data_IF_575661235015
#
_entry.id   IF_575661235015
#
_cell.length_a   1.000
_cell.length_b   1.000
_cell.length_c   1.000
_cell.angle_alpha   90.00
_cell.angle_beta   90.00
_cell.angle_gamma   90.00
#
_symmetry.space_group_name_H-M   'P 1'
#
loop_
_entity.id
_entity.type
_entity.pdbx_description
1 polymer ?
#
# COMPACT_ATOMS: atom_id res chain seq x y z
N UNK A 1 23.88 8.02 -23.11
CA UNK A 1 22.87 6.83 -23.42
C UNK A 1 22.39 5.46 -22.94
N UNK A 2 21.13 5.63 -22.07
CA UNK A 2 20.79 5.04 -21.70
C UNK A 2 20.57 2.97 -22.76
N UNK A 3 21.00 2.49 -22.74
CA UNK A 3 20.61 1.19 -24.36
C UNK A 3 19.66 0.12 -23.03
N UNK A 4 18.79 -0.37 -23.83
CA UNK A 4 17.84 -0.92 -23.92
C UNK A 4 17.44 -2.03 -24.98
N UNK A 5 17.01 -3.21 -24.83
CA UNK A 5 16.50 -4.03 -25.98
C UNK A 5 15.07 -4.31 -25.79
N UNK A 6 14.36 -4.19 -24.43
CA UNK A 6 13.18 -4.59 -24.37
C UNK A 6 12.80 -3.48 -23.92
N UNK A 7 10.98 -3.25 -23.71
CA UNK A 7 10.38 -2.41 -22.75
C UNK A 7 8.72 -2.65 -22.74
N UNK A 8 8.09 -2.51 -20.67
CA UNK A 8 7.17 -2.75 -21.09
C UNK A 8 6.06 -1.12 -20.44
N UNK A 9 5.73 -0.60 -20.93
CA UNK A 9 4.51 0.04 -20.46
C UNK A 9 3.31 -0.35 -19.34
N UNK A 10 3.22 -0.16 -18.37
CA UNK A 10 2.68 -0.71 -17.15
C UNK A 10 1.99 0.80 -16.61
N UNK A 11 0.45 0.20 -16.06
CA UNK A 11 -0.38 -0.78 -16.21
C UNK A 11 -1.02 -1.20 -17.24
N UNK A 12 -1.29 -2.73 -17.85
CA UNK A 12 -1.91 -2.76 -18.95
C UNK A 12 -3.00 -2.18 -19.09
N UNK A 13 -3.89 -1.70 -18.07
CA UNK A 13 -5.14 -1.42 -18.53
C UNK A 13 -5.46 -0.39 -19.14
N UNK A 14 -4.52 0.52 -19.38
CA UNK A 14 -4.80 2.04 -20.29
C UNK A 14 -4.29 1.74 -21.81
N UNK A 15 -4.06 0.09 -22.01
CA UNK A 15 -3.91 -0.14 -23.45
C UNK A 15 -3.08 0.64 -24.35
N UNK A 16 -1.91 1.11 -23.94
CA UNK A 16 -0.73 1.90 -24.53
C UNK A 16 -0.39 1.50 -25.58
N UNK A 17 -0.52 2.30 -27.03
CA UNK A 17 -0.13 1.56 -28.36
C UNK A 17 1.20 2.53 -28.07
N UNK A 18 2.50 2.36 -28.45
CA UNK A 18 4.16 3.03 -28.54
C UNK A 18 4.66 2.24 -29.48
N UNK A 19 5.48 3.36 -30.44
CA UNK A 19 6.68 3.15 -31.32
C UNK A 19 7.46 3.44 -30.95
N UNK A 20 8.49 2.69 -30.71
CA UNK A 20 9.83 2.84 -31.09
C UNK A 20 10.91 3.09 -32.18
N UNK A 21 11.52 4.38 -31.71
CA UNK A 21 13.25 4.56 -32.83
C UNK A 21 14.23 4.23 -31.63
N UNK A 22 15.18 4.62 -32.57
CA UNK A 22 16.53 4.12 -31.73
C UNK A 22 16.97 5.02 -30.69
N UNK A 23 16.22 5.94 -30.21
CA UNK A 23 16.62 7.27 -29.10
C UNK A 23 15.20 7.57 -28.43
N UNK A 24 13.74 7.13 -28.54
CA UNK A 24 12.45 7.46 -28.02
C UNK A 24 11.25 6.31 -28.50
N UNK A 25 10.55 6.75 -27.37
CA UNK A 25 9.55 5.82 -27.52
C UNK A 25 8.12 7.17 -27.65
N UNK A 26 7.35 6.75 -28.33
CA UNK A 26 6.17 7.30 -29.25
C UNK A 26 5.22 6.91 -28.03
N UNK A 27 4.05 7.96 -27.62
CA UNK A 27 2.74 6.67 -27.23
C UNK A 27 1.90 8.77 -27.30
N UNK A 28 0.58 7.74 -27.16
CA UNK A 28 -0.48 8.99 -27.08
C UNK A 28 -1.48 8.32 -25.58
N UNK A 29 -1.68 9.42 -24.56
CA UNK A 29 -2.77 9.06 -23.41
C UNK A 29 -3.52 10.02 -23.35
N UNK A 30 -4.75 9.39 -23.07
CA UNK A 30 -5.99 10.06 -22.82
C UNK A 30 -6.31 10.62 -21.15
N UNK A 31 -5.92 9.54 -20.74
CA UNK A 31 -5.94 10.24 -19.57
C UNK A 31 -5.01 10.93 -18.61
N UNK A 32 -5.57 12.28 -18.41
CA UNK A 32 -5.08 13.32 -17.85
C UNK A 32 -4.18 13.05 -16.59
N UNK A 33 -4.72 12.24 -15.74
CA UNK A 33 -4.52 11.24 -14.10
C UNK A 33 -3.48 9.91 -14.28
N UNK A 34 -3.44 9.68 -15.52
CA UNK A 34 -2.42 8.39 -15.56
C UNK A 34 -1.09 8.05 -14.79
N UNK A 35 -0.81 7.36 -14.77
CA UNK A 35 0.49 6.84 -13.93
C UNK A 35 1.12 5.64 -14.50
N UNK A 36 2.15 5.94 -15.27
CA UNK A 36 2.83 4.73 -15.84
C UNK A 36 4.02 4.34 -15.54
N UNK A 37 4.46 3.51 -15.35
CA UNK A 37 5.62 2.63 -15.47
C UNK A 37 6.41 2.53 -16.65
N UNK A 38 7.54 2.80 -17.04
CA UNK A 38 8.51 1.80 -18.35
C UNK A 38 9.47 0.95 -17.19
N UNK A 39 9.31 0.11 -17.95
CA UNK A 39 10.11 -1.14 -17.26
C UNK A 39 10.64 -1.95 -17.80
N UNK A 40 12.52 -1.40 -18.40
CA UNK A 40 13.36 -1.76 -19.58
C UNK A 40 13.91 -3.24 -18.86
N UNK A 41 14.29 -3.90 -20.28
CA UNK A 41 14.74 -5.20 -20.22
C UNK A 41 14.07 -6.53 -18.66
N UNK A 42 12.98 -5.94 -18.67
CA UNK A 42 12.43 -6.91 -17.44
C UNK A 42 12.79 -6.18 -16.42
N UNK A 43 13.92 -5.26 -16.05
CA UNK A 43 14.56 -5.40 -14.56
C UNK A 43 13.28 -4.31 -13.86
N UNK A 44 12.64 -4.55 -13.17
CA UNK A 44 11.45 -4.21 -12.50
C UNK A 44 12.39 -3.19 -11.12
N UNK A 45 13.84 -3.29 -10.59
CA UNK A 45 14.33 -2.92 -9.42
C UNK A 45 14.86 -1.48 -9.90
N UNK A 46 15.68 -1.72 -10.55
CA UNK A 46 16.86 -0.58 -11.31
C UNK A 46 16.46 0.13 -12.44
N UNK A 47 15.82 -0.50 -13.66
CA UNK A 47 15.69 0.38 -15.06
C UNK A 47 14.47 0.79 -14.87
N UNK A 48 13.60 1.64 -14.27
CA UNK A 48 12.68 2.15 -14.28
C UNK A 48 12.22 3.50 -14.69
N UNK A 49 11.38 3.91 -15.58
CA UNK A 49 11.06 5.35 -15.48
C UNK A 49 9.49 5.29 -15.20
N UNK A 50 8.90 5.88 -13.87
CA UNK A 50 7.68 7.00 -14.04
C UNK A 50 7.34 7.66 -14.13
N UNK A 51 5.76 7.76 -14.96
CA UNK A 51 5.42 9.08 -15.71
C UNK A 51 4.28 9.72 -14.51
N UNK A 52 3.90 9.95 -14.45
CA UNK A 52 2.67 10.90 -13.14
C UNK A 52 2.02 11.84 -13.94
N UNK A 53 0.52 11.64 -14.72
CA UNK A 53 0.05 12.89 -15.14
C UNK A 53 -1.05 13.27 -13.99
N UNK A 54 -0.90 14.88 -14.32
CA UNK A 54 -1.72 15.78 -13.48
C UNK A 54 -2.27 16.26 -13.68
N UNK A 55 -3.70 16.29 -13.79
CA UNK A 55 -5.06 17.62 -14.32
C UNK A 55 -4.23 19.11 -13.95
N UNK A 56 -4.51 19.73 -14.82
CA UNK A 56 -4.18 21.31 -14.20
C UNK A 56 -5.27 21.80 -13.27
N UNK A 57 -4.71 22.52 -11.97
CA UNK A 57 -5.72 23.35 -11.28
C UNK A 57 -5.77 24.61 -11.27
N UNK A 58 -6.85 25.10 -11.83
CA UNK A 58 -7.02 26.23 -12.43
C UNK A 58 -7.70 27.28 -11.36
N UNK A 59 -7.76 26.72 -10.25
CA UNK A 59 -8.00 27.87 -8.90
C UNK A 59 -6.82 27.26 -7.83
N UNK A 60 -5.93 26.50 -8.34
CA UNK A 60 -4.53 27.08 -7.65
C UNK A 60 -4.16 27.99 -7.06
N UNK A 61 -3.28 28.25 -5.83
CA UNK A 61 -3.30 29.29 -5.00
C UNK A 61 -1.93 29.16 -5.87
N UNK A 62 -1.57 31.08 -5.26
CA UNK A 62 -0.62 31.93 -5.95
C UNK A 62 0.46 32.12 -4.69
N UNK A 63 -0.08 32.38 -3.59
CA UNK A 63 0.74 32.45 -2.35
C UNK A 63 -0.21 31.92 -1.23
N UNK A 64 0.68 32.00 -0.11
CA UNK A 64 0.20 31.96 1.40
C UNK A 64 -1.12 32.84 2.09
N UNK A 65 -1.96 32.49 2.45
CA UNK A 65 -2.58 33.59 3.36
C UNK A 65 -3.48 33.18 4.74
N UNK A 66 -3.58 33.10 5.69
CA UNK A 66 -4.01 32.69 6.94
C UNK A 66 -4.45 31.30 7.19
N UNK A 67 -4.78 31.08 5.91
CA UNK A 67 -5.41 29.26 5.86
C UNK A 67 -4.80 28.47 4.80
N UNK A 68 -3.88 29.07 4.22
CA UNK A 68 -3.39 28.04 3.43
C UNK A 68 -1.68 28.46 3.48
N UNK A 69 -1.03 27.64 3.65
CA UNK A 69 0.35 27.44 3.46
C UNK A 69 0.87 27.23 2.20
N UNK A 70 1.40 27.95 1.14
CA UNK A 70 1.70 27.68 0.05
C UNK A 70 3.10 27.26 -0.55
N UNK A 71 3.94 26.35 -0.98
CA UNK A 71 5.08 26.15 -2.03
C UNK A 71 5.15 26.28 -3.39
N UNK A 72 5.28 27.38 -3.63
CA UNK A 72 5.55 27.65 -5.21
C UNK A 72 6.44 26.48 -6.23
N UNK A 73 6.76 26.55 -6.88
CA UNK A 73 8.05 25.92 -8.15
C UNK A 73 9.64 26.27 -7.59
N UNK A 74 10.25 25.01 -6.87
CA UNK A 74 11.66 25.41 -6.94
C UNK A 74 11.58 24.19 -5.52
N UNK A 75 12.87 24.54 -5.23
CA UNK A 75 13.30 23.60 -4.04
C UNK A 75 13.35 24.14 -2.46
N UNK A 76 12.34 23.67 -1.79
CA UNK A 76 12.48 24.57 -0.34
C UNK A 76 12.72 23.41 0.49
N UNK A 77 14.11 23.54 1.46
CA UNK A 77 14.66 22.91 2.24
C UNK A 77 13.94 23.65 3.43
N UNK A 78 12.96 22.71 4.47
CA UNK A 78 12.52 23.25 5.65
C UNK A 78 13.53 23.28 6.61
N UNK A 79 13.38 24.01 7.89
CA UNK A 79 14.22 24.22 8.90
C UNK A 79 13.00 23.39 10.17
N UNK A 80 12.04 23.85 9.92
CA UNK A 80 11.35 22.59 11.10
C UNK A 80 9.89 21.88 10.08
N UNK A 81 9.49 21.17 11.27
CA UNK A 81 8.14 19.96 10.21
C UNK A 81 6.88 21.30 9.69
N UNK A 82 6.30 20.58 8.93
CA UNK A 82 5.34 21.43 8.22
C UNK A 82 4.45 20.92 9.46
N UNK A 83 3.85 21.76 10.61
CA UNK A 83 2.82 21.62 11.20
C UNK A 83 1.14 22.15 10.86
N UNK A 84 0.45 21.76 10.11
CA UNK A 84 -0.68 22.64 9.79
C UNK A 84 -1.54 22.59 11.37
N UNK A 85 -2.56 23.20 11.66
CA UNK A 85 -3.58 23.53 12.20
C UNK A 85 -5.27 23.18 11.66
N UNK A 86 -6.26 23.16 12.48
CA UNK A 86 -7.77 22.95 11.74
C UNK A 86 -8.16 23.95 10.68
N UNK A 87 -8.55 23.26 9.92
CA UNK A 87 -9.28 24.31 8.51
C UNK A 87 -7.90 24.83 7.30
N UNK A 88 -6.68 24.39 8.14
CA UNK A 88 -5.45 24.73 7.29
C UNK A 88 -5.31 24.26 5.89
N UNK A 89 -4.85 24.56 4.39
CA UNK A 89 -4.61 23.71 3.68
C UNK A 89 -2.71 23.80 3.48
N UNK A 90 -2.79 23.08 2.97
CA UNK A 90 -0.98 23.01 2.71
C UNK A 90 -0.57 22.30 0.96
N UNK A 91 -0.70 23.66 0.25
CA UNK A 91 -0.61 23.66 -1.13
C UNK A 91 1.06 23.50 -1.67
N UNK A 92 1.34 22.31 -2.15
CA UNK A 92 2.47 22.16 -3.14
C UNK A 92 2.27 22.30 -4.59
N UNK A 93 2.76 23.28 -5.41
CA UNK A 93 2.50 23.47 -6.45
C UNK A 93 3.14 22.66 -7.08
N UNK A 94 3.26 22.42 -8.89
CA UNK A 94 3.72 21.97 -9.96
C UNK A 94 4.98 22.72 -9.80
N UNK A 95 6.13 21.47 -10.03
CA UNK A 95 7.84 21.90 -10.07
C UNK A 95 8.32 22.27 -8.17
N UNK A 96 7.31 22.31 -7.09
CA UNK A 96 7.72 22.36 -5.86
C UNK A 96 8.52 21.23 -5.46
N UNK A 97 9.82 21.47 -4.57
CA UNK A 97 10.21 20.09 -3.92
C UNK A 97 10.60 21.00 -2.37
N UNK A 98 9.66 20.09 -1.38
CA UNK A 98 9.48 20.11 -0.29
C UNK A 98 10.44 19.57 0.76
N UNK A 99 11.65 19.57 0.86
CA UNK A 99 12.38 18.49 1.93
C UNK A 99 11.91 19.34 2.86
N UNK A 100 11.51 18.07 4.06
CA UNK A 100 11.35 17.96 5.20
C UNK A 100 9.96 17.13 5.37
N UNK A 101 9.20 17.07 6.66
CA UNK A 101 7.88 16.26 7.04
C UNK A 101 6.68 16.91 7.27
N UNK A 102 5.46 16.62 6.93
CA UNK A 102 4.03 16.94 7.34
C UNK A 102 3.64 16.51 8.12
N UNK A 103 3.37 17.12 9.27
CA UNK A 103 2.72 16.17 10.47
C UNK A 103 1.03 17.01 10.57
N UNK A 104 0.18 16.22 10.95
CA UNK A 104 -1.32 16.80 10.63
C UNK A 104 -1.88 15.55 11.90
N UNK A 105 -1.49 16.41 12.88
CA UNK A 105 -1.75 15.15 14.62
C UNK A 105 -2.63 16.57 15.20
N UNK A 106 -3.91 15.67 15.78
CA UNK A 106 -4.88 16.52 16.42
C UNK A 106 -5.44 17.62 16.37
N UNK A 107 -5.73 17.63 14.51
CA UNK A 107 -6.40 18.51 14.21
C UNK A 107 -7.61 17.94 12.86
N UNK A 108 -8.36 18.75 12.64
CA UNK A 108 -9.75 18.56 11.73
C UNK A 108 -9.63 19.48 10.80
N UNK A 109 -10.20 19.16 9.42
CA UNK A 109 -10.59 19.80 8.64
C UNK A 109 -9.17 20.21 7.91
N UNK A 110 -8.69 19.76 7.45
CA UNK A 110 -7.09 19.78 6.68
C UNK A 110 -6.82 19.55 5.52
N UNK A 111 -6.53 20.03 4.43
CA UNK A 111 -5.87 19.41 2.91
C UNK A 111 -4.51 19.94 2.90
N UNK A 112 -4.08 18.81 2.16
CA UNK A 112 -3.14 18.76 1.68
C UNK A 112 -2.92 18.29 -0.10
N UNK A 113 -2.95 19.49 -0.72
CA UNK A 113 -2.91 19.42 -2.43
C UNK A 113 -1.79 19.38 -3.19
N UNK A 114 -1.72 19.58 -4.55
CA UNK A 114 -0.85 19.79 -5.16
C UNK A 114 -0.51 18.91 -6.27
N UNK A 115 0.69 19.09 -7.26
CA UNK A 115 1.62 18.22 -7.31
C UNK A 115 2.77 18.04 -7.60
N UNK A 116 3.10 18.84 -6.39
CA UNK A 116 4.43 19.00 -6.11
C UNK A 116 5.03 17.32 -4.97
N UNK A 117 6.13 17.94 -4.75
CA UNK A 117 7.05 16.54 -3.96
C UNK A 117 7.22 16.73 -2.77
N UNK A 118 7.16 15.90 -1.78
CA UNK A 118 7.57 15.94 -0.74
C UNK A 118 8.71 15.19 -0.19
N UNK A 119 9.91 15.45 -0.01
CA UNK A 119 10.80 14.63 -0.22
C UNK A 119 11.40 14.47 1.04
N UNK A 120 11.81 13.18 1.30
CA UNK A 120 12.35 12.96 3.01
C UNK A 120 14.28 12.54 2.71
N UNK A 121 15.01 12.99 2.59
CA UNK A 121 15.93 12.14 2.75
C UNK A 121 17.33 12.51 4.39
N UNK A 122 18.44 12.29 3.85
CA UNK A 122 19.32 12.41 5.76
C UNK A 122 19.58 13.21 5.66
N UNK A 123 19.25 14.66 4.80
CA UNK A 123 19.42 15.90 5.45
C UNK A 123 18.37 17.06 5.87
N UNK A 124 16.77 15.77 6.04
CA UNK A 124 15.68 16.62 5.63
C UNK A 124 15.57 16.48 7.28
N UNK A 125 15.10 17.72 8.20
CA UNK A 125 14.69 18.17 9.46
C UNK A 125 13.49 17.31 9.79
N UNK A 126 13.10 17.16 11.54
CA UNK A 126 11.89 16.68 12.00
C UNK A 126 12.44 14.99 12.18
N UNK A 127 10.70 14.64 12.25
CA UNK A 127 10.26 13.28 11.88
C UNK A 127 10.47 12.38 10.44
N UNK A 128 10.94 11.47 10.03
CA UNK A 128 11.33 10.40 9.25
C UNK A 128 10.79 10.19 8.80
N UNK A 129 9.40 10.35 8.99
CA UNK A 129 7.74 9.71 7.81
C UNK A 129 8.11 11.09 6.69
N UNK A 130 6.85 10.57 5.69
CA UNK A 130 7.05 11.94 4.81
C UNK A 130 5.56 12.30 5.57
N UNK A 131 4.76 11.80 5.93
CA UNK A 131 3.14 12.15 6.39
C UNK A 131 3.03 11.69 7.61
N UNK A 132 2.54 12.23 8.51
CA UNK A 132 2.12 11.35 9.80
C UNK A 132 0.78 11.99 10.15
N UNK A 133 -0.18 11.27 10.55
CA UNK A 133 -1.31 11.90 11.06
C UNK A 133 -1.79 11.28 12.31
N UNK A 134 -2.00 11.70 13.21
CA UNK A 134 -2.78 11.23 14.74
C UNK A 134 -4.03 12.01 15.24
N UNK A 135 -5.04 11.16 15.78
CA UNK A 135 -6.13 11.37 16.22
C UNK A 135 -6.25 12.28 15.48
N UNK A 136 -6.75 12.42 14.25
CA UNK A 136 -7.28 13.83 13.29
C UNK A 136 -8.52 13.04 12.26
N UNK A 137 -9.59 14.33 11.80
CA UNK A 137 -10.12 13.80 11.19
C UNK A 137 -10.60 14.99 10.05
N UNK A 138 -11.21 14.45 9.68
CA UNK A 138 -11.94 15.41 7.75
C UNK A 138 -10.43 15.73 7.43
N UNK A 139 -10.00 14.79 7.18
CA UNK A 139 -8.53 15.09 6.46
C UNK A 139 -8.07 14.64 4.67
N UNK A 140 -8.28 15.59 4.21
CA UNK A 140 -8.34 15.36 2.44
C UNK A 140 -6.44 15.56 2.14
N UNK A 141 -6.31 14.40 1.89
CA UNK A 141 -4.90 14.69 0.88
C UNK A 141 -5.12 14.04 -1.04
N UNK A 142 -4.32 14.79 -1.56
CA UNK A 142 -4.47 14.78 -2.97
C UNK A 142 -3.20 15.23 -3.84
N UNK A 143 -2.93 14.71 -4.98
CA UNK A 143 -2.19 14.95 -6.13
C UNK A 143 -0.45 14.86 -5.65
N UNK A 144 -0.30 15.10 -4.10
CA UNK A 144 1.19 15.09 -3.90
C UNK A 144 2.10 13.67 -4.28
N UNK A 145 3.32 13.97 -4.49
CA UNK A 145 4.39 12.97 -3.97
C UNK A 145 4.82 12.43 -3.28
N UNK A 146 5.07 11.97 -2.75
CA UNK A 146 6.13 11.51 -1.32
C UNK A 146 6.92 10.45 -1.66
N UNK A 147 8.42 10.50 -1.79
CA UNK A 147 9.67 10.68 -1.86
C UNK A 147 10.23 10.08 -0.84
N UNK A 148 11.07 8.84 -0.12
CA UNK A 148 11.69 8.55 0.66
C UNK A 148 12.70 8.54 -0.15
N UNK A 149 14.07 8.96 0.15
CA UNK A 149 15.28 8.65 -0.50
C UNK A 149 16.16 8.51 0.98
N UNK A 150 16.74 7.48 0.72
CA UNK A 150 18.08 7.02 1.91
C UNK A 150 17.52 6.90 3.13
N UNK A 151 16.45 7.10 3.72
CA UNK A 151 15.59 6.68 4.49
C UNK A 151 15.13 5.66 5.29
N UNK A 152 14.47 4.61 6.24
CA UNK A 152 14.27 3.49 6.68
C UNK A 152 12.79 4.50 7.31
N UNK A 153 11.93 4.56 6.32
CA UNK A 153 10.64 5.27 6.95
C UNK A 153 9.70 5.25 6.36
N UNK A 154 8.43 4.90 6.67
CA UNK A 154 6.81 5.27 6.32
C UNK A 154 6.90 6.62 5.36
N UNK A 155 6.35 6.28 3.85
CA UNK A 155 5.74 7.04 3.41
C UNK A 155 4.59 8.07 4.07
N UNK A 156 3.75 7.68 4.62
CA UNK A 156 2.47 8.60 5.12
C UNK A 156 1.73 7.54 6.13
N UNK A 157 1.53 7.20 7.02
CA UNK A 157 1.05 6.97 7.95
C UNK A 157 0.18 7.44 8.96
N UNK A 158 -1.16 6.94 9.11
CA UNK A 158 -1.74 7.68 9.94
C UNK A 158 -2.53 6.30 11.16
N UNK A 159 -2.88 7.54 12.20
CA UNK A 159 -3.14 5.98 13.57
C UNK A 159 -4.46 7.12 14.27
N UNK A 160 -5.22 6.39 14.39
CA UNK A 160 -6.49 6.41 15.65
C UNK A 160 -6.83 8.04 14.79
N UNK A 161 -7.23 7.78 13.10
CA UNK A 161 -7.71 8.71 12.71
C UNK A 161 -9.48 8.60 11.90
N UNK A 162 -10.23 9.38 11.71
CA UNK A 162 -11.62 9.05 11.16
C UNK A 162 -11.85 10.20 9.91
N UNK A 163 -12.64 9.84 8.89
CA UNK A 163 -12.98 10.09 7.57
C UNK A 163 -11.66 10.84 6.79
N UNK A 164 -10.76 10.05 6.32
CA UNK A 164 -10.03 10.37 6.00
C UNK A 164 -10.20 9.92 4.56
N UNK A 165 -9.75 11.21 3.18
CA UNK A 165 -9.58 10.92 2.15
C UNK A 165 -8.52 11.29 1.25
N UNK A 166 -7.78 10.10 0.42
CA UNK A 166 -6.48 10.51 -0.08
C UNK A 166 -6.75 10.00 -1.52
N UNK A 167 -6.48 10.48 -2.74
CA UNK A 167 -7.27 10.35 -3.76
C UNK A 167 -5.52 11.10 -4.29
N UNK A 168 -5.71 10.15 -5.55
CA UNK A 168 -4.22 10.79 -6.42
C UNK A 168 -2.86 10.75 -5.97
N UNK A 169 -2.72 10.59 -4.66
CA UNK A 169 -1.08 10.24 -3.90
C UNK A 169 0.27 9.70 -4.80
N UNK A 170 1.18 9.72 -4.59
CA UNK A 170 2.30 8.96 -5.02
C UNK A 170 3.06 8.31 -4.31
N UNK A 171 3.87 7.29 -4.08
CA UNK A 171 4.78 7.57 -3.08
C UNK A 171 6.08 6.77 -4.14
N UNK A 172 7.26 6.92 -3.82
CA UNK A 172 8.03 6.47 -4.33
C UNK A 172 9.19 6.23 -3.87
N UNK A 173 9.20 4.99 -3.25
CA UNK A 173 10.18 5.02 -1.97
C UNK A 173 10.82 3.32 -1.71
N UNK A 174 11.42 3.34 -2.91
CA UNK A 174 12.48 2.47 -3.43
C UNK A 174 13.78 2.10 -2.50
N UNK A 175 14.71 0.41 -2.22
CA UNK A 175 15.89 0.99 -1.72
C UNK A 175 15.85 0.41 -0.12
N UNK A 176 15.03 0.43 0.39
CA UNK A 176 14.99 0.33 1.93
C UNK A 176 14.10 -0.17 2.43
N UNK A 177 14.46 -1.57 3.62
CA UNK A 177 13.50 -2.12 4.07
C UNK A 177 12.50 -0.62 5.05
N UNK A 178 11.92 -1.25 5.57
CA UNK A 178 10.56 -0.60 6.40
C UNK A 178 10.02 1.19 5.75
N UNK A 179 10.14 1.10 4.06
CA UNK A 179 9.35 2.27 3.51
C UNK A 179 8.13 1.99 2.95
N UNK A 180 7.40 1.75 3.94
CA UNK A 180 5.98 1.69 3.61
C UNK A 180 5.41 2.83 2.86
N UNK A 181 4.54 2.46 2.02
CA UNK A 181 3.22 3.21 1.36
C UNK A 181 2.44 3.98 1.67
N UNK A 182 1.23 3.17 2.38
CA UNK A 182 -0.16 4.08 3.56
C UNK A 182 0.18 3.10 4.69
N UNK A 183 0.14 3.37 5.24
CA UNK A 183 -0.08 2.70 7.00
C UNK A 183 -1.40 3.86 7.46
N UNK A 184 -2.13 2.37 7.78
CA UNK A 184 -3.68 2.73 8.09
C UNK A 184 -4.08 1.37 9.22
N UNK A 185 -3.67 2.82 10.46
CA UNK A 185 -3.23 2.09 12.11
C UNK A 185 -4.64 2.73 13.27
N UNK A 186 -5.42 1.56 13.21
CA UNK A 186 -6.44 1.77 14.21
C UNK A 186 -7.50 2.96 13.71
N UNK A 187 -7.83 2.62 12.39
CA UNK A 187 -8.35 4.20 11.78
C UNK A 187 -9.82 3.81 11.17
N UNK A 188 -10.56 4.74 11.30
CA UNK A 188 -11.84 4.49 10.56
C UNK A 188 -12.35 5.42 9.50
N UNK A 189 -13.36 4.69 8.48
CA UNK A 189 -13.90 5.57 7.68
C UNK A 189 -13.03 6.08 6.72
N UNK A 190 -11.76 5.65 6.03
CA UNK A 190 -10.82 5.97 5.28
C UNK A 190 -10.79 5.43 3.45
N UNK A 191 -10.81 6.40 3.08
CA UNK A 191 -10.62 5.91 1.48
C UNK A 191 -9.68 6.67 0.43
N UNK A 192 -8.92 5.18 -0.20
CA UNK A 192 -7.80 5.53 -0.65
C UNK A 192 -7.86 5.33 -1.94
N UNK A 193 -7.75 6.08 -3.01
CA UNK A 193 -8.33 6.26 -4.34
C UNK A 193 -7.58 6.93 -5.39
N UNK A 194 -7.26 5.91 -6.83
CA UNK A 194 -6.48 6.25 -7.48
C UNK A 194 -5.19 7.25 -7.21
N UNK A 195 -4.26 5.72 -6.36
CA UNK A 195 -3.29 6.65 -6.10
C UNK A 195 -2.04 5.43 -6.40
N UNK A 196 -0.64 5.71 -7.16
CA UNK A 196 0.15 5.02 -7.06
C UNK A 196 1.01 4.59 -5.75
N UNK A 197 1.61 3.32 -5.72
CA UNK A 197 2.17 3.62 -4.57
C UNK A 197 3.84 2.07 -5.10
N UNK A 198 4.97 2.88 -4.75
CA UNK A 198 5.97 2.09 -4.96
C UNK A 198 6.67 2.18 -3.66
N UNK A 199 7.07 0.90 -3.05
CA UNK A 199 7.46 0.94 -1.60
C UNK A 199 8.51 -0.18 -1.43
N UNK A 200 9.49 -0.14 -1.22
CA UNK A 200 10.11 -1.27 -0.31
C UNK A 200 9.91 -2.77 0.57
N UNK A 201 9.32 -2.09 1.57
CA UNK A 201 7.93 -2.58 2.13
C UNK A 201 6.59 -2.51 1.77
N UNK A 202 5.73 -2.58 2.85
CA UNK A 202 4.26 -3.16 2.12
C UNK A 202 3.68 -1.91 1.64
N UNK A 203 3.03 -1.52 0.73
CA UNK A 203 2.43 -0.55 -0.02
C UNK A 203 1.39 -0.09 0.50
N UNK A 204 0.36 -1.16 0.71
CA UNK A 204 -0.62 -0.31 1.51
C UNK A 204 -0.88 -1.37 3.07
N UNK A 205 -1.13 -1.42 4.19
CA UNK A 205 -1.06 -1.94 5.32
C UNK A 205 -2.08 -1.64 6.42
N UNK A 206 -2.87 -2.23 6.45
CA UNK A 206 -4.11 -2.04 7.77
C UNK A 206 -3.50 -2.82 8.92
N UNK A 207 -2.90 -2.22 9.84
CA UNK A 207 -2.29 -2.35 10.99
C UNK A 207 -3.06 -1.44 12.29
N UNK A 208 -2.35 -2.70 13.74
CA UNK A 208 -3.41 -2.53 14.53
C UNK A 208 -2.24 -2.04 15.69
N UNK A 209 -1.43 -1.08 16.31
CA UNK A 209 -0.93 -0.62 17.05
C UNK A 209 -1.32 -0.19 18.01
N UNK A 210 -0.46 -0.43 19.48
CA UNK A 210 -0.77 0.03 20.53
C UNK A 210 -0.27 1.39 21.02
N UNK A 211 -0.76 2.71 21.64
CA UNK A 211 -0.42 3.65 21.35
C UNK A 211 -0.73 3.70 23.06
N UNK A 212 0.95 4.25 23.72
CA UNK A 212 0.93 4.02 25.43
C UNK A 212 0.30 2.87 26.02
N UNK A 213 -0.10 2.99 27.41
CA UNK A 213 -0.36 1.52 27.99
C UNK A 213 -1.28 0.92 27.98
N UNK A 214 -2.33 1.27 26.74
CA UNK A 214 -3.61 0.44 26.59
C UNK A 214 -3.41 -0.59 26.29
N UNK A 215 -4.65 -1.71 27.35
CA UNK A 215 -4.48 -3.00 26.97
C UNK A 215 -4.81 -3.43 25.07
N UNK A 216 -4.11 -4.51 24.74
CA UNK A 216 -4.24 -4.90 23.16
C UNK A 216 -5.76 -4.52 22.89
N UNK A 217 -6.77 -5.56 23.47
CA UNK A 217 -8.26 -5.57 23.36
C UNK A 217 -9.05 -4.47 23.45
N UNK A 218 -8.54 -3.39 23.79
CA UNK A 218 -9.27 -1.55 23.98
C UNK A 218 -9.11 -0.95 22.99
N UNK A 219 -7.93 -1.22 22.26
CA UNK A 219 -7.18 -0.60 21.11
C UNK A 219 -8.59 -0.39 19.89
N UNK A 220 -8.33 1.05 19.33
CA UNK A 220 -10.03 1.38 17.97
C UNK A 220 -9.87 0.87 16.81
N UNK A 221 -11.03 -0.15 16.47
CA UNK A 221 -10.57 -0.87 15.55
C UNK A 221 -10.19 -0.17 14.41
N UNK A 222 -10.10 -1.04 12.73
CA UNK A 222 -9.89 -0.75 11.92
C UNK A 222 -11.49 -0.96 11.28
N UNK A 223 -12.19 -0.52 10.83
CA UNK A 223 -13.10 -0.36 9.67
C UNK A 223 -13.41 0.26 8.24
N UNK A 224 -14.66 0.29 7.68
CA UNK A 224 -14.79 1.18 6.86
C UNK A 224 -13.89 1.56 6.19
N UNK A 225 -12.96 0.61 5.43
CA UNK A 225 -11.57 1.30 4.88
C UNK A 225 -11.90 0.77 3.62
N UNK A 226 -11.95 1.60 2.49
CA UNK A 226 -11.90 1.32 1.38
C UNK A 226 -10.63 1.93 0.28
N UNK A 227 -9.96 1.19 -0.39
CA UNK A 227 -9.03 1.04 -1.16
C UNK A 227 -9.72 0.67 -2.93
N UNK A 228 -9.44 1.49 -3.54
CA UNK A 228 -9.76 1.61 -5.19
C UNK A 228 -9.10 2.15 -5.73
N UNK A 229 -9.20 1.63 -6.95
CA UNK A 229 -8.07 2.24 -8.40
C UNK A 229 -6.99 2.57 -8.79
N UNK A 230 -6.24 1.83 -7.60
CA UNK A 230 -4.74 2.23 -7.08
C UNK A 230 -3.62 1.27 -7.68
N UNK A 231 -2.13 1.61 -8.07
CA UNK A 231 -1.14 1.12 -9.02
C UNK A 231 -0.31 0.36 -7.67
N UNK A 232 -0.02 -0.94 -7.38
CA UNK A 232 1.03 -1.21 -6.26
C UNK A 232 2.31 -1.62 -7.44
N UNK A 233 3.31 -1.03 -6.69
CA UNK A 233 4.89 -1.94 -6.87
C UNK A 233 5.55 -1.96 -5.66
N UNK A 234 5.52 -3.55 -5.30
CA UNK A 234 6.40 -3.79 -4.05
C UNK A 234 7.39 -4.62 -4.28
N UNK A 235 8.37 -3.78 -3.73
CA UNK A 235 9.83 -4.73 -3.70
C UNK A 235 9.90 -5.86 -2.77
N UNK A 236 9.67 -5.99 -1.57
CA UNK A 236 9.40 -6.61 -0.56
C UNK A 236 8.20 -6.54 0.61
N UNK A 237 7.92 -7.68 1.20
CA UNK A 237 6.33 -7.90 2.18
C UNK A 237 5.59 -8.16 1.09
N UNK A 238 4.40 -6.81 1.54
CA UNK A 238 3.46 -7.22 0.78
C UNK A 238 2.51 -5.95 -0.08
N UNK A 239 1.97 -6.27 -1.12
CA UNK A 239 1.65 -5.26 -2.44
C UNK A 239 -0.05 -4.55 -1.46
N UNK A 240 -0.78 -5.47 -0.71
CA UNK A 240 -1.95 -5.24 0.27
C UNK A 240 -2.05 -6.15 1.48
N UNK A 241 -2.21 -5.82 2.48
CA UNK A 241 -1.79 -6.70 3.96
C UNK A 241 -2.90 -5.80 4.78
N UNK A 242 -3.93 -6.60 5.21
CA UNK A 242 -4.67 -6.30 6.83
C UNK A 242 -3.87 -7.19 7.65
N UNK A 243 -3.03 -6.33 8.21
CA UNK A 243 -1.77 -6.57 9.90
C UNK A 243 -0.60 -5.96 8.95
N UNK A 244 0.37 -6.63 9.67
CA UNK A 244 1.12 -7.99 10.49
C UNK A 244 0.39 -7.54 11.71
N UNK A 245 0.89 -6.33 12.25
CA UNK A 245 0.49 -6.09 13.88
C UNK A 245 -1.06 -6.12 13.91
N UNK A 246 -1.52 -7.00 14.31
CA UNK A 246 -3.05 -6.52 14.82
C UNK A 246 -3.78 -6.48 15.99
N UNK A 247 -3.05 -5.62 16.71
CA UNK A 247 -3.42 -5.01 18.07
C UNK A 247 -4.26 -4.11 17.82
N UNK A 248 -5.60 -4.28 17.38
CA UNK A 248 -6.61 -3.84 16.74
C UNK A 248 -8.23 -4.49 17.69
N UNK A 249 -9.26 -3.72 18.08
CA UNK A 249 -10.53 -4.20 18.89
C UNK A 249 -11.05 -5.28 18.00
N UNK A 250 -11.12 -5.03 16.61
CA UNK A 250 -11.52 -5.91 15.20
C UNK A 250 -11.21 -5.00 14.50
N UNK A 251 -11.22 -6.18 13.24
CA UNK A 251 -10.89 -5.15 11.55
C UNK A 251 -12.24 -5.68 10.60
N UNK A 252 -13.11 -4.94 10.05
CA UNK A 252 -14.09 -5.02 9.94
C UNK A 252 -14.10 -4.01 8.35
N UNK A 253 -15.20 -4.67 7.52
CA UNK A 253 -15.64 -4.12 6.09
C UNK A 253 -14.06 -3.57 5.17
N UNK A 254 -13.50 -3.73 4.85
CA UNK A 254 -12.64 -3.62 4.62
C UNK A 254 -12.43 -4.42 2.97
N UNK A 255 -12.16 -3.58 1.98
CA UNK A 255 -12.43 -3.20 0.52
C UNK A 255 -11.08 -3.28 -0.07
N UNK A 256 -10.58 -3.82 -1.10
CA UNK A 256 -9.49 -3.64 -2.05
C UNK A 256 -10.03 -3.82 -3.79
N UNK A 257 -10.50 -2.61 -4.09
CA UNK A 257 -11.37 -2.70 -5.52
C UNK A 257 -10.07 -2.57 -6.71
N UNK A 258 -9.96 -3.26 -7.87
CA UNK A 258 -9.87 -2.40 -8.81
C UNK A 258 -8.66 -2.37 -8.72
N UNK A 259 -7.63 -3.06 -8.56
CA UNK A 259 -6.45 -2.61 -8.40
C UNK A 259 -5.24 -3.24 -9.47
N UNK A 260 -4.30 -2.71 -9.54
CA UNK A 260 -3.03 -3.34 -10.32
C UNK A 260 -1.75 -3.44 -9.71
N UNK A 261 -1.41 -4.35 -9.28
CA UNK A 261 0.19 -5.02 -9.04
C UNK A 261 0.62 -5.26 -10.14
N UNK A 262 1.88 -4.75 -10.12
CA UNK A 262 2.85 -4.27 -10.91
C UNK A 262 3.78 -5.32 -10.53
N UNK A 263 4.33 -4.88 -9.71
CA UNK A 263 5.38 -5.61 -8.88
C UNK A 263 5.17 -6.49 -7.65
N UNK A 264 5.25 -7.36 -7.10
CA UNK A 264 4.64 -8.10 -5.46
C UNK A 264 5.93 -9.26 -5.66
N UNK A 265 7.16 -8.58 -4.82
CA UNK A 265 7.89 -10.01 -4.48
C UNK A 265 8.62 -9.78 -3.33
N UNK A 266 9.36 -10.93 -2.40
CA UNK A 266 9.95 -10.13 -1.46
C UNK A 266 11.51 -10.32 -1.62
N UNK A 267 12.45 -9.45 -1.37
CA UNK A 267 13.88 -9.99 -1.27
C UNK A 267 14.28 -10.96 -0.15
N UNK A 268 14.99 -11.83 -0.45
CA UNK A 268 15.23 -12.84 0.34
C UNK A 268 16.57 -12.40 0.66
N UNK A 269 16.63 -11.32 0.89
CA UNK A 269 18.48 -10.77 1.69
C UNK A 269 17.58 -10.63 2.96
N UNK A 270 16.56 -9.96 3.06
CA UNK A 270 15.85 -8.80 3.80
C UNK A 270 15.34 -10.44 5.27
N UNK A 271 15.14 -11.51 4.68
CA UNK A 271 14.29 -12.93 5.25
C UNK A 271 15.03 -14.06 4.60
N UNK A 272 14.65 -14.98 5.76
CA UNK A 272 14.84 -16.76 5.60
C UNK A 272 13.96 -17.43 4.44
N UNK A 273 12.87 -16.85 4.76
CA UNK A 273 11.51 -17.29 4.32
C UNK A 273 10.15 -16.31 4.25
N UNK A 274 9.37 -16.83 3.17
CA UNK A 274 8.53 -16.11 2.80
C UNK A 274 7.23 -16.45 3.38
N UNK A 275 6.91 -16.95 4.56
CA UNK A 275 5.89 -17.69 5.19
C UNK A 275 4.35 -16.88 5.03
N UNK A 276 4.28 -15.33 5.32
CA UNK A 276 3.29 -14.31 4.90
C UNK A 276 3.12 -13.34 4.31
N UNK A 277 4.08 -13.54 3.28
CA UNK A 277 4.02 -12.08 2.08
C UNK A 277 3.57 -12.61 0.80
N UNK A 278 2.65 -11.64 0.47
CA UNK A 278 1.81 -12.18 -0.82
C UNK A 278 1.10 -10.68 -2.05
N UNK A 279 1.39 -10.90 -2.89
CA UNK A 279 0.30 -9.80 -3.59
C UNK A 279 -1.64 -9.30 -2.77
N UNK A 280 -1.48 -10.60 -2.37
CA UNK A 280 -2.87 -10.34 -1.41
C UNK A 280 -2.35 -10.91 0.01
N UNK A 281 -2.55 -10.34 1.26
CA UNK A 281 -2.53 -10.63 2.18
C UNK A 281 -3.40 -10.56 3.79
N UNK A 282 -3.74 -11.36 4.34
CA UNK A 282 -4.13 -11.28 5.34
C UNK A 282 -3.16 -11.76 6.80
N UNK A 283 -2.31 -11.05 7.63
CA UNK A 283 -1.29 -11.55 8.25
C UNK A 283 -2.03 -11.18 9.71
N UNK A 284 -2.46 -11.89 10.83
CA UNK A 284 -3.03 -12.00 11.67
C UNK A 284 -1.66 -12.73 13.18
N UNK A 285 -1.20 -11.78 13.45
CA UNK A 285 0.03 -11.92 14.70
C UNK A 285 -0.61 -12.24 16.01
N UNK A 286 -1.52 -11.17 16.28
CA UNK A 286 -1.86 -10.82 17.54
C UNK A 286 -3.14 -12.19 17.74
N UNK A 287 -3.79 -11.98 16.90
CA UNK A 287 -5.16 -12.99 16.96
C UNK A 287 -6.30 -11.96 16.64
N UNK A 288 -6.53 -10.98 16.16
CA UNK A 288 -7.85 -10.00 16.30
C UNK A 288 -9.08 -10.96 15.73
N UNK A 289 -9.96 -10.13 15.53
CA UNK A 289 -11.47 -10.37 15.15
C UNK A 289 -11.26 -10.17 13.33
N UNK A 290 -11.16 -10.44 12.75
CA UNK A 290 -11.31 -10.01 11.40
C UNK A 290 -12.53 -10.52 10.73
N UNK A 291 -13.04 -9.43 9.89
CA UNK A 291 -14.86 -10.16 9.36
C UNK A 291 -14.97 -9.04 8.09
N UNK A 292 -15.52 -9.34 7.28
CA UNK A 292 -16.19 -9.17 5.45
C UNK A 292 -14.98 -8.00 4.87
N UNK A 293 -14.54 -8.95 4.36
CA UNK A 293 -13.04 -8.55 3.86
C UNK A 293 -12.82 -8.82 2.45
N UNK A 294 -12.81 -7.78 1.14
CA UNK A 294 -13.11 -7.80 0.29
C UNK A 294 -11.61 -7.65 -0.91
N UNK A 295 -11.45 -8.54 -1.88
CA UNK A 295 -10.54 -8.24 -2.69
C UNK A 295 -11.65 -8.52 -3.93
N UNK A 296 -11.95 -7.26 -5.22
CA UNK A 296 -12.39 -7.37 -5.76
C UNK A 296 -11.45 -6.99 -7.25
N UNK A 297 -11.60 -7.56 -8.85
CA UNK A 297 -10.94 -6.85 -10.17
C UNK A 297 -9.38 -7.01 -9.25
N UNK A 298 -8.97 -7.94 -9.06
CA UNK A 298 -7.66 -7.54 -8.81
C UNK A 298 -6.33 -7.97 -9.97
N UNK A 299 -5.66 -7.14 -10.69
CA UNK A 299 -4.60 -7.95 -11.91
C UNK A 299 -3.05 -7.68 -11.33
N UNK A 300 -2.46 -8.86 -11.64
CA UNK A 300 -1.39 -8.93 -11.22
C UNK A 300 -0.33 -8.93 -11.97
N UNK A 301 0.48 -7.93 -12.63
CA UNK A 301 1.43 -8.98 -13.47
C UNK A 301 2.85 -9.85 -13.35
N UNK A 302 3.65 -9.42 -12.27
CA UNK A 302 4.87 -10.36 -11.38
C UNK A 302 4.64 -10.20 -9.98
N UNK A 303 4.11 -11.50 -9.41
CA UNK A 303 4.22 -11.38 -7.67
C UNK A 303 5.02 -12.83 -8.01
N UNK A 304 5.79 -13.23 -6.38
CA UNK A 304 6.24 -14.25 -6.18
C UNK A 304 4.69 -15.32 -5.29
N UNK A 305 4.45 -14.92 -4.15
CA UNK A 305 2.66 -15.61 -3.67
C UNK A 305 1.99 -14.45 -4.10
N UNK A 306 1.16 -15.25 -4.48
CA UNK A 306 -0.52 -14.31 -5.27
C UNK A 306 -1.02 -14.12 -3.49
N UNK A 307 -1.58 -15.11 -2.87
CA UNK A 307 -2.35 -14.51 -1.69
C UNK A 307 -2.00 -15.76 -0.52
N UNK A 308 -1.88 -14.73 0.62
CA UNK A 308 -1.61 -15.57 1.76
C UNK A 308 -2.84 -14.57 2.86
N UNK A 309 -3.14 -16.02 3.71
CA UNK A 309 -4.20 -15.52 4.50
C UNK A 309 -3.97 -16.78 5.90
N UNK A 310 -3.07 -15.73 7.00
CA UNK A 310 -2.39 -16.46 7.92
C UNK A 310 -2.22 -16.21 9.20
N UNK A 311 -2.72 -17.06 10.26
CA UNK A 311 -2.45 -16.87 11.52
C UNK A 311 -0.72 -17.07 11.58
N UNK A 312 -0.27 -16.13 12.50
CA UNK A 312 1.57 -16.51 12.78
C UNK A 312 1.90 -16.37 14.15
N UNK A 313 2.68 -17.05 14.20
CA UNK A 313 3.59 -16.41 15.85
C UNK A 313 4.75 -16.49 15.83
N UNK A 314 5.29 -16.57 14.78
CA UNK A 314 7.03 -16.26 14.34
C UNK A 314 6.83 -14.50 13.48
N UNK A 315 7.19 -13.44 14.17
CA UNK A 315 7.40 -12.38 13.57
C UNK A 315 8.74 -12.31 13.20
N UNK A 316 9.06 -10.90 12.74
CA UNK A 316 10.49 -10.59 12.63
C UNK A 316 11.19 -10.52 13.85
N UNK A 317 12.67 -11.13 13.21
CA UNK A 317 14.26 -11.51 14.66
C UNK A 317 13.81 -10.06 14.99
N UNK A 318 13.40 -10.05 16.47
CA UNK A 318 13.80 -8.31 17.37
C UNK A 318 12.31 -7.87 17.27
N UNK A 319 10.97 -8.13 16.75
CA UNK A 319 9.75 -7.39 16.82
C UNK A 319 8.96 -8.68 17.20
N UNK A 320 9.02 -9.48 17.89
CA UNK A 320 8.14 -10.11 18.44
C UNK A 320 8.04 -10.24 19.87
N UNK A 321 9.34 -10.19 20.29
CA UNK A 321 9.10 -9.82 21.93
C UNK A 321 8.27 -8.59 22.61
N UNK A 322 7.98 -7.82 21.56
CA UNK A 322 7.20 -6.69 21.77
C UNK A 322 5.50 -6.75 21.94
N UNK A 323 5.04 -7.98 20.66
CA UNK A 323 4.00 -8.30 20.35
C UNK A 323 3.33 -9.31 20.75
N UNK A 324 2.73 -9.21 21.85
CA UNK A 324 2.60 -10.88 22.31
C UNK A 324 1.12 -11.66 20.90
N UNK A 325 2.08 -12.61 20.96
CA UNK A 325 1.27 -13.09 19.84
C UNK A 325 0.56 -13.94 20.15
N UNK A 326 -0.94 -14.21 19.35
CA UNK A 326 -2.14 -14.90 19.24
C UNK A 326 -2.98 -14.51 20.69
N UNK A 327 -2.59 -13.63 21.44
CA UNK A 327 -3.49 -13.16 22.47
C UNK A 327 -5.04 -12.92 22.89
N UNK A 328 -4.90 -12.04 21.44
CA UNK A 328 -6.90 -12.14 21.26
C UNK A 328 -7.04 -13.53 20.90
N UNK A 329 -9.16 -13.45 21.01
CA UNK A 329 -9.61 -14.19 20.56
C UNK A 329 -10.26 -14.51 19.29
N UNK A 330 -9.40 -13.94 18.34
CA UNK A 330 -10.32 -13.56 16.97
C UNK A 330 -10.16 -14.73 15.79
N UNK A 331 -11.35 -14.94 15.02
CA UNK A 331 -11.30 -15.32 13.91
C UNK A 331 -11.17 -14.52 12.42
N UNK A 332 -10.65 -14.75 11.35
CA UNK A 332 -10.61 -14.60 9.82
C UNK A 332 -12.05 -15.42 9.83
N UNK A 333 -12.94 -14.19 9.38
CA UNK A 333 -14.11 -14.68 9.02
C UNK A 333 -14.46 -13.84 7.36
N UNK A 334 -15.44 -14.72 6.69
CA UNK A 334 -16.21 -13.69 5.28
C UNK A 334 -15.34 -13.11 4.59
N UNK A 335 -14.48 -14.02 4.18
CA UNK A 335 -13.39 -13.03 2.98
C UNK A 335 -13.83 -13.22 1.79
N UNK A 336 -13.88 -12.69 0.89
CA UNK A 336 -14.02 -13.05 -0.48
C UNK A 336 -12.74 -12.06 -1.29
N UNK A 337 -12.19 -12.97 -2.22
CA UNK A 337 -11.14 -12.72 -3.30
C UNK A 337 -12.15 -13.37 -4.58
N UNK A 338 -12.29 -12.26 -5.68
CA UNK A 338 -12.88 -12.38 -6.75
C UNK A 338 -11.93 -11.49 -7.81
N UNK A 339 -12.74 -12.37 -8.96
CA UNK A 339 -12.13 -11.46 -10.32
C UNK A 339 -10.45 -11.33 -10.05
N UNK A 340 -9.63 -12.21 -9.80
CA UNK A 340 -8.50 -12.11 -9.67
C UNK A 340 -7.43 -12.41 -11.46
N UNK A 341 -6.89 -11.88 -12.06
CA UNK A 341 -5.80 -12.68 -12.57
C UNK A 341 -4.31 -11.72 -12.44
N UNK A 342 -3.82 -13.26 -12.25
CA UNK A 342 -2.26 -13.12 -12.20
C UNK A 342 -1.88 -13.67 -13.82
N UNK A 343 -0.85 -12.59 -14.20
CA UNK A 343 0.35 -13.01 -15.60
C UNK A 343 1.50 -13.48 -14.78
N UNK A 344 2.22 -13.60 -13.64
CA UNK A 344 3.27 -13.85 -13.20
C UNK A 344 4.09 -14.67 -13.59
N UNK A 345 5.25 -14.64 -14.27
CA UNK A 345 6.06 -15.70 -14.83
C UNK A 345 7.01 -16.22 -13.97
N UNK A 346 6.66 -15.80 -12.68
CA UNK A 346 7.97 -16.62 -11.04
C UNK A 346 7.42 -18.08 -11.73
N UNK A 347 8.98 -18.12 -11.49
CA UNK A 347 9.51 -19.85 -11.23
C UNK A 347 10.47 -20.37 -9.56
N UNK A 348 9.98 -19.50 -8.67
CA UNK A 348 10.42 -19.45 -7.53
C UNK A 348 9.11 -20.82 -6.94
N UNK A 349 9.63 -21.00 -5.74
CA UNK A 349 9.32 -22.18 -5.28
C UNK A 349 7.90 -21.88 -4.32
N UNK A 350 7.00 -20.81 -4.34
CA UNK A 350 5.85 -19.92 -4.15
C UNK A 350 5.09 -19.43 -5.46
N UNK A 351 5.81 -19.57 -6.31
CA UNK A 351 4.96 -19.05 -7.66
C UNK A 351 3.19 -18.99 -7.56
N UNK A 352 3.08 -18.04 -7.23
CA UNK A 352 1.61 -17.97 -7.60
C UNK A 352 0.73 -18.79 -6.83
N UNK A 353 1.35 -18.68 -5.60
CA UNK A 353 0.76 -19.61 -4.53
C UNK A 353 0.01 -19.27 -4.02
N UNK A 354 -1.16 -19.90 -3.15
CA UNK A 354 -2.49 -19.41 -2.37
C UNK A 354 -1.83 -20.23 -1.05
N UNK A 355 -1.41 -19.64 -0.25
CA UNK A 355 -1.76 -19.90 1.58
C UNK A 355 -2.26 -19.95 2.17
N UNK A 356 -2.91 -20.51 3.02
CA UNK A 356 -3.77 -20.49 3.57
C UNK A 356 -3.55 -21.25 5.34
N UNK A 357 -3.42 -20.05 6.98
CA UNK A 357 -2.74 -21.33 7.41
C UNK A 357 -3.81 -20.49 8.87
N UNK A 358 -4.88 -21.41 9.19
CA UNK A 358 -5.75 -21.30 10.34
C UNK A 358 -4.30 -21.75 11.69
N UNK A 359 -4.84 -21.00 12.82
CA UNK A 359 -3.77 -21.44 13.93
C UNK A 359 -4.30 -22.68 14.69
N UNK A 360 -5.60 -22.86 15.39
CA UNK A 360 -6.35 -24.04 16.11
C UNK A 360 -7.54 -23.96 16.11
N UNK A 361 -8.08 -25.36 16.87
CA UNK A 361 -9.79 -25.60 16.87
C UNK A 361 -10.10 -23.67 16.70
N UNK A 362 -9.76 -22.86 17.27
CA UNK A 362 -10.30 -21.65 17.93
C UNK A 362 -10.33 -20.25 17.69
N UNK A 363 -8.99 -20.15 16.44
CA UNK A 363 -8.86 -18.97 15.70
C UNK A 363 -8.19 -19.92 14.22
N UNK A 364 -9.71 -19.82 13.38
CA UNK A 364 -9.83 -20.20 12.02
C UNK A 364 -9.88 -19.43 11.13
N UNK A 365 -9.89 -19.76 9.89
CA UNK A 365 -10.38 -19.11 8.80
C UNK A 365 -11.55 -19.18 8.38
N UNK A 366 -12.80 -18.69 8.45
CA UNK A 366 -14.20 -19.43 7.69
C UNK A 366 -14.85 -18.60 7.01
N UNK A 367 -15.60 -19.12 6.23
CA UNK A 367 -16.27 -18.63 5.17
C UNK A 367 -15.36 -17.81 4.51
N UNK A 368 -13.93 -18.82 3.34
CA UNK A 368 -13.41 -17.93 2.80
C UNK A 368 -14.12 -18.58 1.25
N UNK A 369 -13.96 -17.42 0.55
CA UNK A 369 -14.18 -17.42 -1.05
C UNK A 369 -13.75 -17.10 -2.15
N UNK A 370 -13.19 -17.47 -2.72
CA UNK A 370 -12.29 -17.32 -3.92
C UNK A 370 -13.02 -17.79 -5.53
N UNK A 371 -13.58 -16.40 -6.42
CA UNK A 371 -14.34 -16.52 -6.98
C UNK A 371 -13.56 -16.11 -8.58
N UNK A 372 -13.22 -16.57 -9.43
CA UNK A 372 -13.10 -16.26 -10.85
C UNK A 372 -11.71 -15.49 -10.72
N UNK A 373 -10.91 -16.94 -10.64
CA UNK A 373 -9.16 -16.58 -10.09
C UNK A 373 -8.57 -17.00 -11.41
N UNK A 374 -7.88 -16.13 -12.18
CA UNK A 374 -7.21 -16.82 -13.39
C UNK A 374 -5.65 -16.73 -13.11
N UNK A 375 -5.01 -17.38 -13.33
CA UNK A 375 -3.61 -17.84 -12.95
C UNK A 375 -2.94 -18.33 -14.54
N UNK A 376 -1.96 -17.24 -15.24
CA UNK A 376 -1.53 -17.34 -16.69
C UNK A 376 -2.63 -17.62 -17.60
N UNK A 377 -4.07 -17.51 -17.28
CA UNK A 377 -5.00 -17.86 -18.19
C UNK A 377 -5.69 -19.35 -17.90
N UNK A 378 -5.57 -19.95 -16.84
CA UNK A 378 -5.85 -21.41 -16.33
C UNK A 378 -6.79 -20.59 -15.32
N UNK A 379 -8.22 -21.37 -14.98
CA UNK A 379 -8.81 -21.23 -14.11
C UNK A 379 -8.82 -21.91 -12.98
N UNK A 380 -8.02 -21.41 -11.61
CA UNK A 380 -8.31 -21.95 -10.67
C UNK A 380 -9.47 -22.67 -10.25
N UNK A 381 -8.63 -24.37 -9.43
CA UNK A 381 -9.90 -25.17 -9.23
C UNK A 381 -9.58 -25.66 -7.75
N UNK A 382 -10.31 -26.48 -7.30
CA UNK A 382 -9.84 -27.05 -5.66
C UNK A 382 -8.97 -28.26 -5.53
N UNK A 383 -8.19 -28.84 -7.19
CA UNK A 383 -7.40 -29.20 -7.15
C UNK A 383 -6.63 -29.15 -7.52
N UNK A 384 -6.29 -27.67 -7.71
CA UNK A 384 -4.74 -26.68 -7.98
C UNK A 384 -4.03 -27.36 -7.16
N UNK A 385 -2.50 -27.70 -7.67
CA UNK A 385 -1.33 -27.49 -6.55
C UNK A 385 -0.50 -26.07 -5.86
N UNK A 386 -1.08 -25.08 -6.67
CA UNK A 386 -1.02 -23.51 -6.24
C UNK A 386 -1.53 -23.50 -4.30
N UNK A 387 -2.54 -24.95 -4.04
CA UNK A 387 -3.25 -23.96 -2.50
C UNK A 387 -2.96 -25.03 -1.77
N UNK A 388 -2.01 -24.51 -0.77
CA UNK A 388 -1.34 -24.83 0.43
C UNK A 388 -2.42 -24.73 1.73
N UNK A 389 -2.96 -25.56 2.32
CA UNK A 389 -3.74 -25.27 3.42
C UNK A 389 -3.69 -26.44 4.85
N UNK A 390 -4.01 -25.85 6.00
CA UNK A 390 -4.17 -26.62 7.03
C UNK A 390 -5.70 -26.43 7.60
N UNK A 391 -5.73 -27.52 8.35
CA UNK A 391 -7.42 -28.10 8.72
C UNK A 391 -8.19 -27.30 9.54
N UNK A 392 -7.32 -26.47 9.79
CA UNK A 392 -8.16 -25.07 10.31
C UNK A 392 -8.74 -24.05 9.32
N UNK A 393 -8.94 -24.11 8.17
CA UNK A 393 -9.72 -23.47 7.33
C UNK A 393 -10.86 -24.31 7.06
N UNK A 394 -12.54 -23.31 7.49
CA UNK A 394 -13.71 -24.26 7.52
C UNK A 394 -14.40 -22.97 6.38
N UNK A 395 -15.59 -24.27 5.55
CA UNK A 395 -16.21 -23.91 4.63
C UNK A 395 -15.58 -23.23 3.51
N UNK A 396 -14.24 -23.22 3.06
CA UNK A 396 -13.09 -22.55 2.18
C UNK A 396 -14.42 -23.33 0.26
N UNK A 397 -14.66 -22.15 -0.14
CA UNK A 397 -15.24 -22.06 -1.92
C UNK A 397 -14.50 -21.58 -3.07
N UNK A 398 -14.30 -22.77 -4.30
CA UNK A 398 -13.47 -22.05 -5.20
C UNK A 398 -14.97 -21.81 -6.53
N UNK A 399 -15.36 -21.02 -6.96
CA UNK A 399 -15.78 -20.80 -7.69
C UNK A 399 -15.67 -20.37 -9.73
#
# INVERSE_FOLDING_TARGET
LFKYNTYKILPDKYGIKSDRNENSIRFEISDPKAKLSFVFDDNYKNTTFHLFLNPIDDNAPTESTDDIIYYGPGFHKLRNNITLDSGQTLYIANGAVVSGHVDISYVDNVTVKGGGIILRDETSVGDSQGITMFQSSNVDISGVIVNIHKTKEWSLSMRRCNNISITNLKTVSPQWASTDGIDICNSQDVTVTDCFLRATDDCITIKGRPEGFEEIGDQPSNERIKVKSCILWNECNNAMVVGQETQARYYKDISFEDIDVIYSYDDIFYHESLYERAAISIININGADMENILWDNIRVNECERLICLAFIDEGYEGVIDELECQVLPGNIKNVTIKNVTSTSTSDGIYANQIFLKGWNEDKKIINLNLENILINGEKLTEESPLIVKNEFVENFIIK
#
